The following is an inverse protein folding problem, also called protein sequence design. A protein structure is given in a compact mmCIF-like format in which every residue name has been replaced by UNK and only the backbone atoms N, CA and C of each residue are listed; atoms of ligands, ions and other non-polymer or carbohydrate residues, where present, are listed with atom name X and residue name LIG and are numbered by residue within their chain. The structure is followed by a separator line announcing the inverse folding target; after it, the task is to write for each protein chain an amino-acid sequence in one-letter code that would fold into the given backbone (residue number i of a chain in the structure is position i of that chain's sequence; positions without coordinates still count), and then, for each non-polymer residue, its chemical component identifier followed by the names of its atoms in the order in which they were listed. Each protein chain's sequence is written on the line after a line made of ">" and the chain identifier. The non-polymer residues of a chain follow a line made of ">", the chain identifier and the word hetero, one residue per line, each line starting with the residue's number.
data_IF_500866494189
#
_entry.id   IF_500866494189
#
_cell.length_a   1.000
_cell.length_b   1.000
_cell.length_c   1.000
_cell.angle_alpha   90.00
_cell.angle_beta   90.00
_cell.angle_gamma   90.00
#
_symmetry.space_group_name_H-M   'P 1'
#
loop_
_entity.id
_entity.type
_entity.pdbx_description
1 polymer ?
#
# COMPACT_ATOMS: atom_id res chain seq x y z
N UNK A 1 4.41 34.90 -35.58
CA UNK A 1 2.63 34.50 -35.14
C UNK A 1 2.86 34.19 -33.69
N UNK A 2 2.71 35.26 -32.57
CA UNK A 2 1.43 35.70 -32.44
C UNK A 2 0.75 34.75 -31.75
N UNK A 3 0.58 34.35 -30.19
CA UNK A 3 -0.30 34.90 -29.60
C UNK A 3 -0.11 34.69 -27.99
N UNK A 4 0.29 35.79 -27.11
CA UNK A 4 -0.62 36.52 -26.48
C UNK A 4 -1.36 36.26 -25.73
N UNK A 5 -1.55 36.97 -24.05
CA UNK A 5 -1.93 37.25 -23.12
C UNK A 5 -1.21 37.98 -21.97
N UNK A 6 -1.68 39.32 -22.03
CA UNK A 6 -0.82 39.98 -20.65
C UNK A 6 -2.14 40.12 -19.95
N UNK A 7 -1.91 40.31 -18.59
CA UNK A 7 -2.94 40.45 -17.30
C UNK A 7 -1.98 40.97 -16.34
N UNK A 8 -1.95 42.41 -16.40
CA UNK A 8 -1.37 43.21 -15.21
C UNK A 8 -2.35 43.44 -14.17
N UNK A 9 -2.18 44.66 -13.57
CA UNK A 9 -3.11 44.97 -12.05
C UNK A 9 -3.40 43.94 -10.29
N UNK A 10 -2.73 44.63 -10.04
CA UNK A 10 -2.37 45.38 -9.06
C UNK A 10 -2.65 45.47 -7.47
N UNK A 11 -1.84 46.33 -6.78
CA UNK A 11 -2.38 46.72 -5.29
C UNK A 11 -1.24 46.06 -4.35
N UNK A 12 -0.39 47.28 -3.51
CA UNK A 12 0.06 47.45 -2.36
C UNK A 12 -0.07 46.34 -1.04
N UNK A 13 1.16 46.71 -0.58
CA UNK A 13 1.83 46.27 0.82
C UNK A 13 0.67 46.42 1.96
N UNK A 14 1.20 45.47 2.82
CA UNK A 14 0.93 46.16 4.41
C UNK A 14 2.17 45.02 5.47
N UNK A 15 3.14 45.80 5.94
CA UNK A 15 3.99 44.89 7.00
C UNK A 15 3.39 45.16 8.11
N UNK A 16 3.34 43.76 8.39
CA UNK A 16 3.28 44.03 10.05
C UNK A 16 3.84 43.06 11.08
N UNK A 17 5.29 43.54 11.48
CA UNK A 17 5.85 42.44 12.43
C UNK A 17 4.94 42.47 13.83
N UNK A 18 5.13 41.10 14.34
CA UNK A 18 4.71 40.42 15.44
C UNK A 18 5.60 39.21 15.78
N UNK A 19 6.47 39.31 16.49
CA UNK A 19 7.40 38.53 17.66
C UNK A 19 6.69 38.69 18.72
N UNK A 20 6.38 37.38 19.92
CA UNK A 20 6.37 37.37 21.03
C UNK A 20 5.28 35.97 21.28
N UNK A 21 5.82 35.10 22.12
CA UNK A 21 5.55 33.97 22.96
C UNK A 21 5.91 32.55 22.56
N UNK A 22 6.97 32.35 22.88
CA UNK A 22 7.27 31.26 23.94
C UNK A 22 7.01 30.09 24.16
N UNK A 23 7.04 28.75 24.21
CA UNK A 23 8.76 28.24 24.69
C UNK A 23 9.51 27.43 23.84
N UNK A 24 10.36 27.02 24.34
CA UNK A 24 11.37 26.39 23.84
C UNK A 24 11.21 24.99 23.95
N UNK A 25 11.05 23.80 23.01
CA UNK A 25 11.22 22.64 22.73
C UNK A 25 11.77 22.13 21.03
N UNK A 26 12.72 22.06 20.44
CA UNK A 26 13.35 21.89 19.70
C UNK A 26 13.14 20.75 18.41
N UNK A 27 12.45 21.78 17.39
CA UNK A 27 12.36 20.88 15.82
C UNK A 27 12.03 19.53 15.18
N UNK A 28 11.19 19.10 14.87
CA UNK A 28 11.08 19.36 12.98
C UNK A 28 9.81 19.88 12.49
N UNK A 29 9.57 21.27 12.41
CA UNK A 29 8.63 21.91 11.14
C UNK A 29 7.12 20.62 10.53
N UNK A 30 6.03 21.88 11.63
CA UNK A 30 5.00 21.99 10.88
C UNK A 30 4.89 22.63 9.55
N UNK A 31 4.55 21.97 8.34
CA UNK A 31 4.04 23.23 7.53
C UNK A 31 2.49 23.01 7.38
N UNK A 32 1.99 23.79 7.67
CA UNK A 32 0.68 24.34 7.34
C UNK A 32 0.60 24.58 6.03
N UNK A 33 -0.20 23.78 5.27
CA UNK A 33 -0.41 24.29 3.69
C UNK A 33 -1.88 24.40 3.35
N UNK A 34 -2.50 25.12 3.29
CA UNK A 34 -4.08 24.96 2.87
C UNK A 34 -4.43 24.37 1.83
N UNK A 35 -5.37 23.20 1.95
CA UNK A 35 -6.19 22.76 1.25
C UNK A 35 -5.29 21.50 -0.08
N UNK A 36 -5.80 20.05 0.87
CA UNK A 36 -5.56 19.06 0.18
C UNK A 36 -4.60 17.84 0.66
N UNK A 37 -4.66 17.70 1.74
CA UNK A 37 -3.90 16.92 2.90
C UNK A 37 -4.34 15.13 2.15
N UNK A 38 -3.66 14.40 1.09
CA UNK A 38 -3.58 13.24 0.47
C UNK A 38 -2.88 12.53 1.67
N UNK A 39 -4.03 11.43 2.10
CA UNK A 39 -3.58 10.69 3.00
C UNK A 39 -2.43 9.68 2.73
N UNK A 40 -1.46 10.39 3.34
CA UNK A 40 0.04 9.21 2.56
C UNK A 40 -0.22 8.27 3.56
N UNK A 41 -1.00 8.04 4.31
CA UNK A 41 -1.12 7.02 5.55
C UNK A 41 -1.48 5.65 5.53
N UNK A 42 -1.70 5.43 4.38
CA UNK A 42 -2.21 4.20 3.87
C UNK A 42 -1.04 3.07 3.92
N UNK A 43 -0.36 2.68 5.68
CA UNK A 43 0.36 1.97 5.87
C UNK A 43 -0.05 0.17 5.32
N UNK A 44 0.17 -0.10 4.53
CA UNK A 44 0.61 -1.48 4.48
C UNK A 44 2.15 -1.85 4.54
N UNK A 45 2.33 -3.27 5.25
CA UNK A 45 3.31 -3.68 6.04
C UNK A 45 3.21 -4.83 4.53
N UNK A 46 4.13 -5.18 4.45
CA UNK A 46 4.80 -6.58 3.76
C UNK A 46 5.65 -7.03 3.88
N UNK A 47 5.92 -8.27 4.30
CA UNK A 47 6.93 -9.08 4.65
C UNK A 47 7.00 -10.27 3.73
N UNK A 48 8.07 -10.53 3.39
CA UNK A 48 8.47 -11.83 2.20
C UNK A 48 9.67 -12.63 2.78
N UNK A 49 9.55 -13.55 3.29
CA UNK A 49 10.86 -14.55 3.58
C UNK A 49 11.28 -14.13 4.73
N UNK A 50 10.62 -13.33 5.56
CA UNK A 50 11.34 -12.71 6.51
C UNK A 50 11.84 -11.07 6.48
N UNK A 51 11.37 -10.76 5.38
CA UNK A 51 12.31 -9.81 4.80
C UNK A 51 11.58 -8.52 4.56
N UNK A 52 10.50 -7.58 4.78
CA UNK A 52 9.79 -6.43 4.67
C UNK A 52 10.36 -5.52 2.83
N UNK A 53 9.20 -5.70 2.81
CA UNK A 53 9.35 -5.13 0.78
C UNK A 53 8.71 -3.48 1.38
N UNK A 54 9.67 -3.36 0.44
CA UNK A 54 9.11 -1.53 0.07
C UNK A 54 8.80 -1.26 -0.84
N UNK A 55 6.78 -1.34 -0.91
CA UNK A 55 6.16 -0.94 -1.64
C UNK A 55 5.70 0.67 -1.45
N UNK A 56 5.66 1.00 -3.34
CA UNK A 56 5.83 2.59 -3.06
C UNK A 56 4.08 2.36 -4.24
N UNK A 57 3.42 3.17 -3.51
CA UNK A 57 1.51 3.80 -3.54
C UNK A 57 0.88 3.78 -2.34
N UNK A 58 -0.20 3.58 -3.49
CA UNK A 58 -1.15 3.51 -2.19
C UNK A 58 -2.27 1.79 -1.69
N UNK A 59 -2.92 1.94 -0.95
CA UNK A 59 -3.92 1.30 -0.84
C UNK A 59 -5.02 1.34 -1.25
N UNK A 60 -5.87 0.27 -2.32
CA UNK A 60 -7.30 0.35 -2.79
C UNK A 60 -7.99 -0.92 -2.80
N UNK A 61 -9.13 -0.68 -1.75
CA UNK A 61 -9.96 -1.78 -1.63
C UNK A 61 -11.43 -1.64 -1.78
N UNK A 62 -11.80 -2.86 -2.89
CA UNK A 62 -12.68 -2.90 -3.23
C UNK A 62 -13.74 -4.38 -3.45
N UNK A 63 -15.23 -4.08 -2.45
CA UNK A 63 -15.77 -5.41 -2.76
C UNK A 63 -16.93 -5.49 -3.83
N UNK A 64 -16.72 -6.38 -4.59
CA UNK A 64 -17.01 -6.96 -6.14
C UNK A 64 -17.64 -8.22 -6.07
N UNK A 65 -18.41 -8.85 -6.12
CA UNK A 65 -19.08 -10.32 -6.18
C UNK A 65 -19.03 -11.25 -4.87
N UNK A 66 -19.03 -10.19 -3.85
CA UNK A 66 -19.13 -11.11 -2.36
C UNK A 66 -17.28 -11.55 -2.36
N UNK A 67 -16.69 -10.98 -3.02
CA UNK A 67 -15.37 -10.68 -2.41
C UNK A 67 -14.54 -9.21 -1.91
N UNK A 68 -13.25 -9.36 -1.35
CA UNK A 68 -13.35 -8.05 -0.82
C UNK A 68 -11.61 -8.19 -1.81
N UNK A 69 -11.43 -6.95 -2.42
CA UNK A 69 -10.13 -7.30 -3.40
C UNK A 69 -9.20 -6.15 -2.62
N UNK A 70 -8.46 -6.20 -2.56
CA UNK A 70 -7.23 -5.68 -1.56
C UNK A 70 -5.93 -5.49 -2.90
N UNK A 71 -5.68 -4.12 -3.29
CA UNK A 71 -4.61 -3.53 -3.66
C UNK A 71 -3.35 -2.79 -3.14
N UNK A 72 -2.68 -3.65 -3.16
CA UNK A 72 -1.42 -2.08 -2.44
C UNK A 72 -0.16 -1.88 -3.20
N UNK A 73 0.12 -0.99 -3.59
CA UNK A 73 1.11 -0.52 -4.56
C UNK A 73 0.92 -0.20 -5.77
N UNK A 74 1.52 0.01 -6.77
CA UNK A 74 1.99 0.13 -8.61
C UNK A 74 2.96 -0.22 -9.23
N UNK A 75 2.37 -0.26 -10.49
CA UNK A 75 3.55 -1.26 -10.99
C UNK A 75 4.20 -2.40 -10.66
N UNK A 76 5.50 -2.67 -11.41
CA UNK A 76 5.47 -3.90 -11.20
C UNK A 76 6.34 -4.99 -9.56
N UNK A 77 5.87 -4.13 -8.66
CA UNK A 77 5.48 -4.41 -7.36
C UNK A 77 4.56 -4.16 -6.65
N UNK A 78 3.71 -4.20 -7.38
CA UNK A 78 2.20 -4.13 -7.06
C UNK A 78 1.95 -5.21 -6.58
N UNK A 79 0.86 -5.65 -5.17
CA UNK A 79 0.70 -6.77 -4.20
C UNK A 79 -0.96 -6.79 -4.65
N UNK A 80 -1.74 -7.40 -4.71
CA UNK A 80 -3.03 -8.06 -4.77
C UNK A 80 -3.50 -9.25 -3.50
N UNK A 81 -4.43 -9.07 -3.09
CA UNK A 81 -5.16 -9.48 -2.16
C UNK A 81 -6.31 -9.89 -2.50
N UNK A 82 -6.94 -11.53 -2.60
CA UNK A 82 -8.50 -11.71 -2.74
C UNK A 82 -8.84 -12.39 -2.00
N UNK A 83 -10.00 -12.06 -0.65
CA UNK A 83 -10.23 -12.31 0.29
C UNK A 83 -12.14 -12.66 0.40
N UNK A 84 -12.89 -13.49 0.50
CA UNK A 84 -14.14 -13.85 0.74
C UNK A 84 -14.32 -12.48 1.75
N UNK A 85 -15.87 -11.63 1.57
CA UNK A 85 -16.17 -11.18 2.47
C UNK A 85 -16.77 -11.28 3.35
N UNK A 86 -17.50 -10.61 4.37
CA UNK A 86 -17.80 -10.53 5.73
C UNK A 86 -16.86 -10.50 7.09
N UNK A 87 -17.28 -10.39 8.05
CA UNK A 87 -16.74 -10.12 9.44
C UNK A 87 -15.10 -11.58 9.36
N UNK A 88 -16.01 -12.52 9.05
CA UNK A 88 -15.02 -13.82 9.52
C UNK A 88 -14.23 -14.40 7.93
N UNK A 89 -13.60 -13.15 7.28
CA UNK A 89 -13.15 -13.32 5.94
C UNK A 89 -12.17 -14.69 5.99
N UNK A 90 -12.04 -14.94 4.87
CA UNK A 90 -11.09 -16.23 4.18
C UNK A 90 -10.18 -15.87 2.90
N UNK A 91 -9.08 -16.54 2.70
CA UNK A 91 -8.41 -15.98 1.87
C UNK A 91 -8.19 -16.69 0.59
N UNK A 92 -8.73 -16.41 -0.60
CA UNK A 92 -8.58 -16.70 -2.08
C UNK A 92 -8.11 -16.78 -2.42
N UNK A 93 -6.65 -15.88 -2.59
CA UNK A 93 -5.63 -15.43 -3.32
C UNK A 93 -5.09 -14.62 -2.75
N UNK A 94 -3.24 -14.70 -3.24
CA UNK A 94 -2.51 -13.47 -2.86
C UNK A 94 -1.35 -13.33 -4.06
N UNK A 95 -1.39 -12.40 -4.91
CA UNK A 95 0.08 -12.06 -5.69
C UNK A 95 1.00 -10.80 -5.16
N UNK A 96 1.86 -11.83 -4.94
CA UNK A 96 3.34 -10.76 -4.21
C UNK A 96 3.94 -10.17 -5.05
N UNK A 97 3.74 -10.31 -6.59
CA UNK A 97 4.43 -10.02 -7.46
C UNK A 97 5.78 -10.91 -8.12
N UNK A 98 6.87 -10.04 -8.15
CA UNK A 98 8.03 -11.06 -8.57
C UNK A 98 9.10 -11.11 -7.70
N UNK A 99 9.74 -10.94 -6.96
CA UNK A 99 10.30 -11.52 -5.87
C UNK A 99 12.10 -12.23 -6.48
N UNK A 100 12.83 -11.46 -6.64
CA UNK A 100 14.23 -12.13 -6.90
C UNK A 100 13.82 -13.37 -8.36
N UNK A 101 13.30 -12.68 -9.54
CA UNK A 101 12.94 -13.61 -10.76
C UNK A 101 11.89 -14.57 -10.70
N UNK A 102 11.35 -15.11 -9.30
CA UNK A 102 10.49 -15.81 -8.95
C UNK A 102 8.95 -15.12 -8.71
N UNK A 103 7.90 -15.33 -9.36
CA UNK A 103 6.35 -14.56 -9.39
C UNK A 103 6.27 -15.58 -8.28
N UNK A 104 5.56 -14.89 -7.32
CA UNK A 104 4.96 -15.66 -5.99
C UNK A 104 3.76 -15.42 -5.58
N UNK A 105 2.78 -16.36 -5.36
CA UNK A 105 1.73 -16.36 -5.04
C UNK A 105 0.93 -17.45 -4.37
N UNK A 106 -0.11 -17.35 -3.78
CA UNK A 106 -1.13 -18.12 -2.98
C UNK A 106 -2.73 -18.56 -4.01
N UNK A 107 -3.04 -19.09 -4.14
CA UNK A 107 -4.23 -19.73 -4.44
C UNK A 107 -5.18 -20.49 -3.62
N UNK A 108 -6.07 -20.82 -3.23
CA UNK A 108 -7.00 -21.82 -2.47
C UNK A 108 -7.37 -22.98 -3.50
N UNK A 109 -6.92 -24.12 -2.73
CA UNK A 109 -7.23 -25.12 -3.80
C UNK A 109 -5.77 -25.83 -4.46
N UNK A 110 -4.88 -24.71 -4.48
CA UNK A 110 -3.42 -25.26 -4.91
C UNK A 110 -2.26 -25.88 -4.13
N UNK A 111 -2.42 -26.76 -4.48
CA UNK A 111 -0.86 -27.26 -4.06
C UNK A 111 0.33 -26.26 -3.26
N UNK A 112 0.83 -27.21 -2.34
CA UNK A 112 1.61 -26.00 -1.46
C UNK A 112 1.73 -25.16 -0.41
N UNK A 113 0.63 -24.29 -1.45
CA UNK A 113 0.38 -22.93 -0.62
C UNK A 113 -0.68 -23.45 0.47
N UNK A 114 -0.43 -22.34 1.99
CA UNK A 114 -1.48 -21.73 2.93
C UNK A 114 -1.50 -20.46 3.27
N UNK A 115 -3.06 -20.28 3.34
CA UNK A 115 -2.68 -18.52 3.83
C UNK A 115 -3.94 -18.86 4.74
N UNK A 116 -4.42 -17.92 5.74
CA UNK A 116 -4.83 -17.39 7.00
C UNK A 116 -5.27 -15.71 6.66
N UNK A 117 -5.85 -15.14 7.00
CA UNK A 117 -6.33 -13.70 7.56
C UNK A 117 -7.31 -13.44 9.02
N UNK A 118 -6.91 -12.79 9.55
CA UNK A 118 -7.71 -11.59 10.49
C UNK A 118 -8.03 -10.59 10.43
N UNK A 119 -9.44 -10.44 10.48
CA UNK A 119 -10.02 -8.86 10.15
C UNK A 119 -10.30 -8.28 11.25
N UNK A 120 -9.84 -7.05 12.07
CA UNK A 120 -10.10 -6.26 13.19
C UNK A 120 -10.64 -4.89 12.20
N UNK A 121 -12.30 -4.81 12.25
CA UNK A 121 -12.59 -3.54 11.64
C UNK A 121 -12.00 -3.25 9.99
N UNK A 122 -11.36 -2.69 9.57
CA UNK A 122 -11.22 -2.18 8.08
C UNK A 122 -9.50 -2.94 8.25
N UNK A 123 -8.72 -3.29 9.34
CA UNK A 123 -7.32 -3.61 9.23
C UNK A 123 -7.50 -5.35 8.95
N UNK A 124 -6.78 -6.01 8.16
CA UNK A 124 -6.46 -6.94 7.59
C UNK A 124 -5.26 -7.16 8.27
N UNK A 125 -5.13 -8.79 8.78
CA UNK A 125 -3.80 -9.39 8.54
C UNK A 125 -4.04 -10.66 8.09
N UNK A 126 -2.81 -10.94 6.33
CA UNK A 126 -3.28 -11.99 6.00
C UNK A 126 -1.37 -12.62 5.96
N UNK A 127 -1.55 -14.19 6.64
CA UNK A 127 -0.48 -14.74 6.65
C UNK A 127 -0.40 -15.60 5.50
N UNK A 128 0.70 -16.60 5.27
CA UNK A 128 0.99 -17.83 4.95
C UNK A 128 2.26 -18.20 4.20
N UNK A 129 1.75 -19.02 3.49
CA UNK A 129 3.03 -19.14 2.56
C UNK A 129 2.70 -19.55 0.81
N UNK A 130 3.43 -18.47 -0.26
CA UNK A 130 3.17 -18.02 -1.18
C UNK A 130 4.05 -19.33 -2.23
N UNK A 131 3.53 -19.86 -3.23
CA UNK A 131 4.31 -20.53 -4.32
C UNK A 131 5.06 -20.04 -5.68
N UNK A 132 5.43 -20.44 -6.48
CA UNK A 132 6.32 -19.67 -7.36
C UNK A 132 7.33 -20.89 -7.97
N UNK A 133 7.78 -20.54 -9.04
CA UNK A 133 8.58 -21.18 -10.28
C UNK A 133 9.56 -20.53 -10.30
N UNK A 134 10.95 -21.26 -9.80
CA UNK A 134 12.42 -20.70 -10.54
C UNK A 134 12.33 -21.40 -11.98
N UNK A 135 12.47 -20.11 -12.76
CA UNK A 135 12.81 -20.58 -14.28
C UNK A 135 14.39 -21.27 -14.53
N UNK A 136 15.21 -20.52 -13.83
CA UNK A 136 16.45 -21.90 -13.53
C UNK A 136 16.10 -22.97 -12.62
N UNK A 137 15.40 -23.23 -11.80
CA UNK A 137 14.72 -24.61 -11.07
C UNK A 137 13.81 -25.22 -11.72
N UNK A 138 12.94 -25.25 -12.65
CA UNK A 138 11.55 -25.55 -12.56
C UNK A 138 10.89 -26.61 -12.20
N UNK A 139 11.72 -27.77 -12.06
CA UNK A 139 11.17 -29.17 -11.28
C UNK A 139 10.94 -28.68 -9.95
N UNK A 140 11.05 -27.75 -9.19
CA UNK A 140 11.10 -27.82 -7.69
C UNK A 140 10.56 -26.04 -7.66
N UNK A 141 8.99 -26.32 -7.04
CA UNK A 141 8.62 -24.33 -6.38
C UNK A 141 9.45 -24.04 -5.49
N UNK A 142 9.18 -22.90 -5.67
CA UNK A 142 9.56 -22.41 -4.78
C UNK A 142 8.61 -22.08 -3.52
N UNK A 143 8.91 -21.86 -2.19
CA UNK A 143 7.77 -21.76 -1.46
C UNK A 143 8.74 -20.80 -0.27
N UNK A 144 7.56 -19.28 -0.21
CA UNK A 144 8.12 -18.58 1.14
C UNK A 144 7.19 -17.72 1.75
N UNK A 145 7.42 -17.98 2.92
CA UNK A 145 6.38 -17.30 3.91
C UNK A 145 6.14 -16.11 3.68
N UNK A 146 4.59 -15.34 3.64
CA UNK A 146 4.87 -14.39 3.59
C UNK A 146 3.51 -13.58 5.17
N UNK A 147 3.89 -12.38 5.17
CA UNK A 147 2.68 -11.48 5.74
C UNK A 147 2.22 -10.17 5.72
N UNK A 148 1.47 -10.43 4.90
CA UNK A 148 0.87 -8.74 4.61
C UNK A 148 -0.24 -7.66 6.17
N UNK A 149 0.05 -6.87 6.34
CA UNK A 149 -1.00 -6.40 7.01
C UNK A 149 -0.99 -4.65 6.32
N UNK A 150 -2.21 -5.10 6.30
CA UNK A 150 -3.20 -3.58 5.29
C UNK A 150 -4.60 -2.84 5.99
N UNK A 151 -4.99 -1.81 5.87
CA UNK A 151 -5.63 -1.27 6.31
C UNK A 151 -6.37 -0.84 5.12
N UNK A 152 -7.77 -0.55 5.08
CA UNK A 152 -8.26 0.11 4.06
C UNK A 152 -9.10 1.35 4.29
N UNK A 153 -9.04 2.21 3.38
CA UNK A 153 -9.51 3.08 3.42
C UNK A 153 -11.45 3.37 4.17
#
# INVERSE_FOLDING_TARGET
>A
MKRGLVVAIGGAAIIAAGLVGCSSDKSSTTVSGNGGAVATNSTAKVVIDGKEQKIEGSVACSTVGGKMNIGIGSGAQAIAAVLSDGDSPSVTSVGLGNINGVSLGYTEGAPGGKAAVKKDGKKYNISGTATGVDMANPMQPVEKPFEIEVTCP
#
